data_IF_686939348125
#
_entry.id   IF_686939348125
#
_cell.length_a   1.000
_cell.length_b   1.000
_cell.length_c   1.000
_cell.angle_alpha   90.00
_cell.angle_beta   90.00
_cell.angle_gamma   90.00
#
_symmetry.space_group_name_H-M   'P 1'
#
loop_
_entity.id
_entity.type
_entity.pdbx_description
1 polymer ?
#
# COMPACT_ATOMS: atom_id res chain seq x y z
N UNK A 1 27.19 -29.84 21.81
CA UNK A 1 27.09 -29.02 20.47
C UNK A 1 25.80 -29.15 20.33
N UNK A 2 24.73 -29.36 20.53
CA UNK A 2 23.16 -29.09 20.39
C UNK A 2 23.13 -27.54 21.35
N UNK A 3 23.06 -27.85 21.70
CA UNK A 3 23.12 -26.20 23.06
C UNK A 3 23.53 -25.02 22.12
N UNK A 4 25.16 -25.44 21.86
CA UNK A 4 25.41 -24.25 21.33
C UNK A 4 25.13 -24.19 19.68
N UNK A 5 24.67 -24.95 19.15
CA UNK A 5 24.13 -24.95 17.69
C UNK A 5 22.73 -24.00 17.99
N UNK A 6 22.16 -24.67 18.97
CA UNK A 6 21.18 -23.40 19.00
C UNK A 6 20.93 -22.04 19.76
N UNK A 7 21.68 -21.83 20.66
CA UNK A 7 21.96 -20.72 21.30
C UNK A 7 22.96 -19.75 19.58
N UNK A 8 23.23 -20.31 19.10
CA UNK A 8 24.01 -19.25 17.85
C UNK A 8 22.39 -19.48 16.41
N UNK A 9 21.63 -20.03 16.56
CA UNK A 9 20.40 -19.91 15.48
C UNK A 9 19.39 -19.19 16.23
N UNK A 10 19.01 -18.88 17.49
CA UNK A 10 18.51 -17.89 18.20
C UNK A 10 18.95 -16.25 18.12
N UNK A 11 20.66 -16.32 18.04
CA UNK A 11 21.41 -14.90 17.64
C UNK A 11 21.38 -14.57 16.17
N UNK A 12 20.97 -15.47 15.19
CA UNK A 12 21.13 -15.02 14.11
C UNK A 12 19.51 -14.42 14.02
N UNK A 13 18.36 -15.05 14.28
CA UNK A 13 17.15 -15.01 14.22
C UNK A 13 16.89 -13.30 14.82
N UNK A 14 17.50 -13.60 16.26
CA UNK A 14 17.57 -12.01 17.04
C UNK A 14 17.45 -11.13 16.02
N UNK A 15 19.12 -10.97 15.43
CA UNK A 15 20.13 -10.08 14.24
C UNK A 15 18.94 -9.98 13.54
N UNK A 16 18.54 -10.98 12.73
CA UNK A 16 17.66 -10.37 11.70
C UNK A 16 16.56 -9.95 11.73
N UNK A 17 15.83 -10.00 12.96
CA UNK A 17 14.67 -9.56 13.31
C UNK A 17 14.99 -8.09 13.61
N UNK A 18 15.97 -7.88 14.40
CA UNK A 18 16.54 -6.41 14.52
C UNK A 18 17.39 -4.96 13.52
N UNK A 19 17.52 -6.51 12.02
CA UNK A 19 18.03 -5.65 11.27
C UNK A 19 16.67 -5.38 10.62
N UNK A 20 15.64 -6.32 10.15
CA UNK A 20 14.20 -5.68 9.29
C UNK A 20 13.63 -4.61 10.49
N UNK A 21 13.42 -4.89 11.36
CA UNK A 21 12.71 -3.45 12.26
C UNK A 21 13.55 -2.25 11.94
N UNK A 22 15.20 -2.43 11.59
CA UNK A 22 15.84 -1.18 11.93
C UNK A 22 15.70 -0.68 10.08
N UNK A 23 15.29 -1.24 9.33
CA UNK A 23 14.99 -1.50 7.77
C UNK A 23 13.51 -0.80 7.74
N UNK A 24 12.45 -0.88 8.54
CA UNK A 24 10.90 -0.70 8.51
C UNK A 24 11.16 0.62 9.26
N UNK A 25 12.31 0.93 10.11
CA UNK A 25 12.24 2.14 10.91
C UNK A 25 12.70 3.18 9.90
N UNK A 26 13.73 3.14 9.49
CA UNK A 26 14.43 3.63 8.37
C UNK A 26 13.01 4.14 7.49
N UNK A 27 12.17 3.20 7.15
CA UNK A 27 11.37 3.66 6.20
C UNK A 27 9.99 4.16 6.86
N UNK A 28 9.95 3.57 8.34
CA UNK A 28 9.11 4.47 8.49
C UNK A 28 8.81 6.11 8.79
N UNK A 29 9.94 6.25 9.26
CA UNK A 29 10.48 7.64 8.87
C UNK A 29 10.14 8.40 8.03
N UNK A 30 9.80 7.92 6.68
CA UNK A 30 9.59 8.51 5.21
C UNK A 30 7.65 8.42 5.23
N UNK A 31 7.21 6.99 5.97
CA UNK A 31 5.96 7.28 5.57
C UNK A 31 4.46 7.63 7.32
N UNK A 32 5.42 8.08 8.20
CA UNK A 32 4.76 8.75 9.48
C UNK A 32 4.19 10.35 9.14
N UNK A 33 4.91 10.86 8.05
CA UNK A 33 4.16 11.51 6.85
C UNK A 33 2.57 11.24 6.40
N UNK A 34 2.54 10.61 6.03
CA UNK A 34 1.63 9.47 4.85
C UNK A 34 0.42 9.43 5.85
N UNK A 35 0.68 8.21 7.67
CA UNK A 35 -0.10 7.79 7.90
C UNK A 35 -0.85 8.82 9.04
N UNK A 36 0.30 9.66 9.13
CA UNK A 36 -0.87 10.79 9.83
C UNK A 36 -2.04 11.44 9.40
N UNK A 37 -1.65 11.69 7.68
CA UNK A 37 -2.53 12.41 6.45
C UNK A 37 -3.96 11.61 6.63
N UNK A 38 -3.50 10.23 6.66
CA UNK A 38 -4.89 9.52 6.33
C UNK A 38 -5.78 9.23 7.47
N UNK A 39 -5.32 9.60 8.60
CA UNK A 39 -5.98 9.90 10.14
C UNK A 39 -7.07 11.13 9.40
N UNK A 40 -6.33 12.25 9.34
CA UNK A 40 -7.10 13.31 8.63
C UNK A 40 -8.23 13.74 7.69
N UNK A 41 -7.77 12.32 6.96
CA UNK A 41 -8.78 12.24 5.99
C UNK A 41 -9.84 11.05 6.02
N UNK A 42 -9.83 10.69 6.97
CA UNK A 42 -10.95 9.67 7.56
C UNK A 42 -11.77 10.30 8.29
N UNK A 43 -10.83 11.44 9.15
CA UNK A 43 -12.19 11.99 10.50
C UNK A 43 -12.92 13.26 9.06
N UNK A 44 -12.08 13.55 7.69
CA UNK A 44 -12.47 14.37 6.95
C UNK A 44 -14.06 13.63 6.32
N UNK A 45 -13.64 12.30 5.92
CA UNK A 45 -14.53 11.67 4.97
C UNK A 45 -15.91 10.75 5.76
N UNK A 46 -15.59 10.40 6.99
CA UNK A 46 -16.37 10.21 8.17
C UNK A 46 -17.73 10.55 8.23
N UNK A 47 -17.20 12.31 8.24
CA UNK A 47 -18.77 13.09 8.03
C UNK A 47 -19.86 13.28 6.96
N UNK A 48 -19.36 12.95 5.80
CA UNK A 48 -20.07 12.85 4.37
C UNK A 48 -20.15 11.71 3.88
N UNK A 49 -21.47 11.01 4.27
CA UNK A 49 -22.38 10.20 3.20
C UNK A 49 -21.60 8.68 3.36
N UNK A 50 -22.66 7.28 3.70
CA UNK A 50 -23.51 6.63 3.36
C UNK A 50 -23.82 6.30 1.87
N UNK A 51 -23.70 5.63 1.38
CA UNK A 51 -25.12 4.96 0.16
C UNK A 51 -24.01 5.52 -1.25
N UNK A 52 -23.90 4.61 -2.07
CA UNK A 52 -23.19 3.51 -3.30
C UNK A 52 -21.78 3.73 -3.43
N UNK A 53 -21.35 2.16 -2.54
CA UNK A 53 -20.18 1.55 -2.67
C UNK A 53 -20.26 0.96 -4.19
N UNK A 54 -19.91 1.83 -5.12
CA UNK A 54 -19.75 0.90 -6.95
C UNK A 54 -18.43 0.74 -6.40
N UNK A 55 -18.24 -0.46 -6.65
CA UNK A 55 -17.01 -1.04 -6.94
C UNK A 55 -16.61 -1.36 -8.44
N UNK A 56 -15.30 -0.42 -8.46
CA UNK A 56 -15.08 -0.12 -9.96
C UNK A 56 -13.82 -1.16 -10.08
N UNK A 57 -13.75 -2.04 -11.67
CA UNK A 57 -12.76 -2.76 -11.97
C UNK A 57 -11.30 -2.06 -12.55
N UNK A 58 -10.42 -2.26 -12.12
CA UNK A 58 -8.85 -2.00 -12.79
C UNK A 58 -8.70 -2.67 -13.62
N UNK A 59 -7.99 -1.86 -14.58
CA UNK A 59 -8.02 -1.82 -16.07
C UNK A 59 -6.59 -2.88 -16.02
N UNK A 60 -5.83 -2.66 -14.93
CA UNK A 60 -4.37 -3.21 -15.37
C UNK A 60 -4.10 -4.16 -14.56
N UNK A 61 -4.71 -4.70 -13.24
CA UNK A 61 -4.95 -5.83 -12.52
C UNK A 61 -6.28 -6.90 -12.51
N UNK A 62 -7.05 -6.44 -13.02
CA UNK A 62 -8.45 -6.67 -13.07
C UNK A 62 -9.10 -6.61 -11.91
N UNK A 63 -8.84 -6.19 -10.27
CA UNK A 63 -8.99 -6.35 -9.00
C UNK A 63 -10.42 -5.10 -8.76
N UNK A 64 -11.34 -5.50 -7.90
CA UNK A 64 -12.20 -4.51 -7.73
C UNK A 64 -12.05 -3.52 -6.85
N UNK A 65 -12.23 -2.40 -6.99
CA UNK A 65 -11.80 -1.72 -5.98
C UNK A 65 -13.18 -0.52 -5.64
N UNK A 66 -13.10 -0.21 -3.96
CA UNK A 66 -14.33 1.03 -4.15
C UNK A 66 -13.83 2.29 -4.99
N UNK A 67 -14.67 2.84 -5.25
CA UNK A 67 -14.82 4.05 -6.74
C UNK A 67 -14.08 5.00 -5.86
N UNK A 68 -14.49 5.26 -4.56
CA UNK A 68 -13.45 6.06 -3.82
C UNK A 68 -11.85 6.09 -3.43
N UNK A 69 -11.66 5.11 -3.34
CA UNK A 69 -10.14 5.07 -4.03
C UNK A 69 -9.32 4.29 -4.59
N UNK A 70 -10.33 4.42 -6.12
CA UNK A 70 -9.74 4.01 -7.24
C UNK A 70 -9.35 5.13 -8.12
N UNK A 71 -8.24 5.27 -8.54
CA UNK A 71 -7.37 6.11 -9.50
C UNK A 71 -8.39 5.98 -10.99
N UNK A 72 -9.18 7.30 -11.54
CA UNK A 72 -9.25 7.57 -12.48
C UNK A 72 -8.76 8.22 -13.52
N UNK A 73 -8.20 7.61 -14.55
CA UNK A 73 -7.34 8.77 -15.57
C UNK A 73 -8.09 9.14 -16.56
N UNK A 74 -8.28 10.25 -17.04
CA UNK A 74 -9.45 10.47 -18.23
C UNK A 74 -8.24 10.92 -19.06
N UNK A 75 -8.64 10.56 -20.29
CA UNK A 75 -7.72 10.58 -21.77
C UNK A 75 -8.15 10.85 -22.79
N UNK A 76 -8.02 12.08 -23.98
CA UNK A 76 -8.75 12.56 -24.30
C UNK A 76 -10.45 11.98 -25.50
N UNK A 77 -10.46 10.59 -25.35
CA UNK A 77 -11.99 9.77 -25.38
C UNK A 77 -11.93 8.66 -24.56
N UNK A 78 -11.25 8.48 -23.48
CA UNK A 78 -11.12 7.25 -22.45
C UNK A 78 -10.92 7.88 -21.46
N UNK A 79 -11.98 7.68 -20.25
CA UNK A 79 -11.56 7.26 -18.98
C UNK A 79 -11.51 5.71 -18.46
N UNK A 80 -10.06 5.61 -18.26
CA UNK A 80 -10.05 4.20 -17.54
C UNK A 80 -9.42 4.36 -15.64
N UNK A 81 -9.87 3.62 -14.69
CA UNK A 81 -9.73 2.68 -13.66
C UNK A 81 -8.60 2.16 -13.28
N UNK A 82 -8.29 2.17 -12.48
CA UNK A 82 -6.90 1.74 -11.70
C UNK A 82 -6.70 1.67 -10.20
N UNK A 83 -6.32 0.93 -9.53
CA UNK A 83 -6.37 0.63 -7.78
C UNK A 83 -4.92 1.64 -7.27
N UNK A 84 -4.15 1.97 -8.51
CA UNK A 84 -3.14 2.56 -7.54
C UNK A 84 -2.57 2.80 -8.60
N UNK A 85 -1.36 4.12 -8.02
CA UNK A 85 -0.67 4.53 -9.30
C UNK A 85 0.68 3.36 -9.46
N UNK A 86 1.30 2.73 -8.87
CA UNK A 86 1.72 1.39 -9.69
C UNK A 86 0.69 0.49 -10.52
N UNK A 87 -0.33 0.50 -10.82
CA UNK A 87 -0.72 0.18 -11.68
C UNK A 87 -1.18 1.01 -13.01
N UNK A 88 -0.80 2.00 -12.91
CA UNK A 88 -1.21 3.16 -14.15
C UNK A 88 0.28 3.32 -14.77
N UNK A 89 1.35 3.16 -13.89
CA UNK A 89 2.91 3.20 -14.32
C UNK A 89 3.04 2.66 -14.94
N UNK A 90 2.99 1.03 -14.32
CA UNK A 90 2.91 -0.52 -15.56
C UNK A 90 2.14 -0.22 -16.54
N UNK A 91 0.75 -0.08 -16.53
CA UNK A 91 0.41 0.42 -17.65
C UNK A 91 0.70 1.11 -18.78
N UNK A 92 1.71 2.34 -18.44
CA UNK A 92 2.08 3.25 -19.00
C UNK A 92 3.56 2.55 -19.67
N UNK A 93 4.49 2.18 -18.98
CA UNK A 93 5.59 1.30 -19.34
C UNK A 93 5.05 -0.14 -19.98
N UNK A 94 4.20 -0.48 -20.18
CA UNK A 94 4.01 -1.71 -20.93
C UNK A 94 3.77 -1.62 -22.16
N UNK A 95 3.57 -0.68 -22.30
CA UNK A 95 3.34 0.51 -23.76
C UNK A 95 4.60 0.79 -24.74
#
# INVERSE_FOLDING_TARGET
>A
MGFIIRGVVILIIFAFVVYVFKAIARLTHHMRGTVRDVRTLRDQIAGRGTVNEEMVRCVNCGAFVASRDALTVSARNSSRTFCSQECVSARVQNR
#
